data_IF_089880757142
#
_entry.id   IF_089880757142
#
_cell.length_a   1.000
_cell.length_b   1.000
_cell.length_c   1.000
_cell.angle_alpha   90.00
_cell.angle_beta   90.00
_cell.angle_gamma   90.00
#
_symmetry.space_group_name_H-M   'P 1'
#
loop_
_entity.id
_entity.type
_entity.pdbx_description
1 polymer ?
#
# COMPACT_ATOMS: atom_id res chain seq x y z
N UNK A 1 22.55 12.97 63.20
CA UNK A 1 21.90 12.41 61.68
C UNK A 1 21.09 12.93 61.16
N UNK A 2 20.57 14.43 60.47
CA UNK A 2 19.76 14.92 60.10
C UNK A 2 19.40 14.25 59.20
N UNK A 3 18.27 13.98 58.40
CA UNK A 3 17.87 13.12 57.03
C UNK A 3 17.00 14.57 56.17
N UNK A 4 17.89 14.62 55.00
CA UNK A 4 17.03 15.77 54.18
C UNK A 4 15.81 15.04 53.34
N UNK A 5 15.06 14.97 53.43
CA UNK A 5 13.59 15.55 52.68
C UNK A 5 14.12 15.91 51.14
N UNK A 6 14.20 15.13 49.85
CA UNK A 6 13.97 15.75 48.65
C UNK A 6 12.70 15.44 48.35
N UNK A 7 12.06 16.82 47.59
CA UNK A 7 10.49 16.20 46.80
C UNK A 7 10.91 15.53 45.66
N UNK A 8 10.42 14.86 45.02
CA UNK A 8 10.30 13.94 43.81
C UNK A 8 9.56 14.97 42.81
N UNK A 9 10.19 15.48 42.53
CA UNK A 9 9.50 16.09 40.82
C UNK A 9 9.24 15.77 39.82
N UNK A 10 8.02 14.92 39.62
CA UNK A 10 8.05 14.36 38.14
C UNK A 10 8.11 14.93 37.44
N UNK A 11 9.05 14.32 36.33
CA UNK A 11 9.34 15.04 35.13
C UNK A 11 7.62 14.69 33.92
N UNK A 12 7.31 15.40 33.60
CA UNK A 12 5.83 15.43 32.65
C UNK A 12 6.77 15.38 31.05
N UNK A 13 7.08 14.20 30.38
CA UNK A 13 7.67 13.82 29.84
C UNK A 13 6.54 14.19 28.26
N UNK A 14 7.36 14.95 27.42
CA UNK A 14 6.64 15.72 26.54
C UNK A 14 6.29 14.95 25.46
N UNK A 15 5.51 14.08 25.08
CA UNK A 15 5.07 13.35 23.89
C UNK A 15 5.73 13.95 23.12
N UNK A 16 6.76 14.22 22.41
CA UNK A 16 7.33 15.24 20.94
C UNK A 16 6.50 14.39 19.73
N UNK A 17 5.74 14.97 19.17
CA UNK A 17 4.61 14.92 17.89
C UNK A 17 5.69 14.04 16.99
N UNK A 18 5.04 12.90 16.64
CA UNK A 18 6.15 11.72 15.60
C UNK A 18 5.83 12.65 14.43
N UNK A 19 6.99 13.30 13.58
CA UNK A 19 6.95 13.81 12.51
C UNK A 19 6.51 12.47 11.80
N UNK A 20 5.75 11.95 11.19
CA UNK A 20 5.36 11.46 10.41
C UNK A 20 6.22 11.39 8.74
N UNK A 21 7.20 11.14 8.84
CA UNK A 21 7.75 11.34 7.67
C UNK A 21 7.29 10.24 6.28
N UNK A 22 6.55 11.23 5.41
CA UNK A 22 5.63 10.32 3.95
C UNK A 22 6.16 11.40 3.07
N UNK A 23 5.86 10.21 1.99
CA UNK A 23 6.02 10.92 0.34
C UNK A 23 4.59 11.23 0.06
N UNK A 24 4.05 12.16 -0.38
CA UNK A 24 2.54 12.87 -0.95
C UNK A 24 2.37 11.77 -2.37
N UNK A 25 1.62 11.36 -3.48
CA UNK A 25 1.49 11.37 -4.16
C UNK A 25 -0.56 11.07 -4.50
N UNK A 26 -0.55 11.55 -5.85
CA UNK A 26 -2.11 11.52 -5.88
C UNK A 26 -2.92 11.78 -4.23
N UNK A 27 -2.74 13.06 -4.10
CA UNK A 27 -3.39 13.28 -2.61
C UNK A 27 -3.25 12.60 -1.31
N UNK A 28 -2.69 11.35 -1.92
CA UNK A 28 -2.37 10.16 -0.48
C UNK A 28 -0.80 10.14 0.10
N UNK A 29 -0.79 10.31 1.48
CA UNK A 29 0.12 9.93 2.02
C UNK A 29 0.99 8.49 2.14
N UNK A 30 2.33 8.21 1.77
CA UNK A 30 3.43 7.14 1.79
C UNK A 30 4.10 6.77 2.82
N UNK A 31 4.41 5.93 3.62
CA UNK A 31 5.34 5.52 4.72
C UNK A 31 6.50 5.35 3.90
N UNK A 32 7.64 5.54 4.65
CA UNK A 32 9.19 5.35 4.16
C UNK A 32 8.80 3.64 3.53
N UNK A 33 9.89 3.40 2.12
CA UNK A 33 9.28 2.02 2.03
C UNK A 33 8.48 1.84 0.82
N UNK A 34 7.16 2.78 0.82
CA UNK A 34 6.35 2.27 0.61
C UNK A 34 6.77 2.48 -1.14
N UNK A 35 6.42 1.62 -2.04
CA UNK A 35 6.69 1.86 -3.67
C UNK A 35 4.99 1.84 -4.12
N UNK A 36 5.66 3.11 -5.15
CA UNK A 36 4.02 3.80 -6.29
C UNK A 36 4.83 3.66 -7.53
N UNK A 37 3.46 3.85 -7.89
CA UNK A 37 3.58 3.94 -9.73
C UNK A 37 3.58 5.50 -9.73
N UNK A 38 4.25 6.31 -10.40
CA UNK A 38 4.86 7.62 -10.37
C UNK A 38 4.49 7.39 -11.98
N UNK A 39 3.86 8.41 -12.13
CA UNK A 39 3.70 9.30 -13.37
C UNK A 39 5.20 9.92 -13.87
N UNK A 40 5.75 9.60 -14.74
CA UNK A 40 7.11 10.47 -15.24
C UNK A 40 6.96 10.36 -16.53
N UNK A 41 7.89 11.21 -17.42
CA UNK A 41 7.73 11.99 -18.66
C UNK A 41 8.19 10.41 -19.97
N UNK A 42 8.43 9.47 -19.39
CA UNK A 42 8.87 8.55 -19.96
C UNK A 42 7.82 7.14 -19.73
N UNK A 43 6.63 7.59 -19.21
CA UNK A 43 5.32 7.12 -18.42
C UNK A 43 5.93 6.37 -17.07
N UNK A 44 4.89 6.07 -16.74
CA UNK A 44 4.65 5.30 -15.21
C UNK A 44 5.80 4.27 -14.83
N UNK A 45 6.43 4.44 -13.49
CA UNK A 45 7.73 3.76 -13.05
C UNK A 45 7.15 3.51 -11.56
N UNK A 46 7.96 2.11 -10.93
CA UNK A 46 7.46 2.14 -9.63
C UNK A 46 9.01 3.48 -9.20
N UNK A 47 8.45 3.61 -7.70
CA UNK A 47 9.22 4.49 -6.67
C UNK A 47 9.31 4.06 -5.54
N UNK A 48 9.78 4.32 -4.76
CA UNK A 48 9.66 3.84 -3.35
C UNK A 48 10.20 5.33 -2.28
N UNK A 49 9.24 5.32 -1.54
CA UNK A 49 9.41 6.72 -0.73
C UNK A 49 10.45 6.23 0.39
N UNK A 50 12.04 7.54 0.32
CA UNK A 50 12.61 7.31 0.88
C UNK A 50 12.89 8.83 1.99
N UNK A 51 13.95 8.78 2.32
CA UNK A 51 15.20 9.76 2.76
C UNK A 51 15.93 10.30 2.10
N UNK A 52 16.23 11.39 1.07
CA UNK A 52 17.07 11.98 0.63
C UNK A 52 17.81 13.45 1.06
N UNK A 53 18.72 13.58 1.66
CA UNK A 53 19.41 14.55 2.48
C UNK A 53 18.25 15.58 3.24
N UNK A 54 17.80 14.68 4.05
CA UNK A 54 17.00 14.98 5.50
C UNK A 54 15.65 15.20 4.74
N UNK A 55 15.12 14.88 3.35
CA UNK A 55 13.92 15.26 3.37
C UNK A 55 13.23 14.08 2.55
N UNK A 56 11.70 14.07 2.36
CA UNK A 56 10.84 12.56 1.88
C UNK A 56 11.24 12.79 0.44
N UNK A 57 11.62 11.86 -0.30
CA UNK A 57 11.70 11.95 -1.57
C UNK A 57 11.51 10.33 -2.25
N UNK A 58 10.78 10.98 -3.61
CA UNK A 58 10.11 9.19 -4.25
C UNK A 58 11.93 8.84 -5.08
N UNK A 59 12.02 8.27 -4.36
CA UNK A 59 13.12 7.44 -5.42
C UNK A 59 12.50 6.47 -6.63
N UNK A 60 12.98 6.48 -7.82
CA UNK A 60 12.90 5.66 -8.78
C UNK A 60 13.43 4.43 -9.40
N UNK A 61 12.63 3.34 -9.26
CA UNK A 61 13.52 2.23 -9.62
C UNK A 61 13.54 2.07 -11.16
N UNK A 62 13.97 1.44 -11.57
CA UNK A 62 14.57 0.71 -13.16
C UNK A 62 13.32 -0.18 -13.46
N UNK A 63 12.19 -0.63 -12.41
CA UNK A 63 11.62 -1.39 -12.67
C UNK A 63 10.33 -0.60 -13.07
N UNK A 64 9.55 -0.81 -14.51
CA UNK A 64 8.33 -0.30 -15.01
C UNK A 64 7.20 -1.23 -14.31
N UNK A 65 5.71 -0.09 -14.45
CA UNK A 65 4.61 -0.40 -13.57
C UNK A 65 4.05 -1.40 -14.05
N UNK A 66 3.30 -2.71 -13.23
CA UNK A 66 2.52 -4.16 -13.59
C UNK A 66 1.48 -3.49 -14.22
N UNK A 67 1.17 -4.01 -15.49
CA UNK A 67 0.49 -3.44 -16.09
C UNK A 67 -0.66 -5.45 -15.54
N UNK A 68 -1.58 -4.63 -15.05
CA UNK A 68 -2.96 -6.02 -14.91
C UNK A 68 -3.16 -6.80 -15.86
N UNK A 69 -2.96 -7.67 -16.28
CA UNK A 69 -3.11 -8.69 -17.29
C UNK A 69 -4.59 -9.06 -16.87
N UNK A 70 -5.42 -8.49 -17.49
CA UNK A 70 -7.05 -9.53 -17.71
C UNK A 70 -6.80 -10.72 -18.27
N UNK A 71 -6.88 -11.91 -17.53
CA UNK A 71 -7.03 -13.18 -18.04
C UNK A 71 -8.36 -13.17 -19.02
N UNK A 72 -8.20 -13.26 -20.48
CA UNK A 72 -9.40 -12.91 -20.92
C UNK A 72 -10.15 -14.14 -20.54
N UNK A 73 -10.15 -15.49 -20.20
CA UNK A 73 -10.31 -16.83 -19.33
C UNK A 73 -10.97 -16.54 -18.23
N UNK A 74 -10.96 -15.34 -17.97
CA UNK A 74 -11.52 -14.54 -16.67
C UNK A 74 -13.14 -13.81 -16.93
N UNK A 75 -12.69 -13.45 -18.27
CA UNK A 75 -14.14 -12.69 -18.82
C UNK A 75 -15.19 -13.67 -19.38
N UNK A 76 -14.31 -14.80 -20.31
CA UNK A 76 -15.28 -15.85 -20.56
C UNK A 76 -15.67 -16.82 -19.13
N UNK A 77 -15.40 -16.92 -18.45
CA UNK A 77 -15.35 -17.29 -17.02
C UNK A 77 -16.75 -16.75 -16.03
N UNK A 78 -16.91 -15.42 -16.17
CA UNK A 78 -18.27 -14.95 -15.78
C UNK A 78 -19.31 -14.91 -16.63
N UNK A 79 -19.63 -15.63 -17.87
CA UNK A 79 -19.97 -15.90 -18.56
C UNK A 79 -20.67 -17.05 -18.37
N UNK A 80 -21.29 -17.83 -17.56
CA UNK A 80 -21.84 -19.16 -17.28
C UNK A 80 -23.10 -18.79 -18.45
N UNK A 81 -23.12 -19.44 -19.08
CA UNK A 81 -24.63 -20.11 -19.66
C UNK A 81 -25.50 -20.53 -18.60
N UNK A 82 -26.61 -20.34 -18.46
CA UNK A 82 -27.46 -20.40 -17.88
C UNK A 82 -27.66 -21.60 -17.88
N UNK A 83 -27.62 -22.79 -16.76
CA UNK A 83 -27.92 -24.36 -17.06
C UNK A 83 -29.14 -24.36 -17.60
N UNK A 84 -29.23 -24.54 -18.30
CA UNK A 84 -30.49 -25.19 -19.18
C UNK A 84 -31.19 -26.24 -17.97
N UNK A 85 -31.66 -26.25 -17.20
CA UNK A 85 -32.62 -27.58 -16.45
C UNK A 85 -33.27 -28.26 -17.19
N UNK A 86 -32.98 -29.06 -18.33
CA UNK A 86 -33.51 -30.24 -18.91
C UNK A 86 -32.96 -31.58 -18.17
N UNK A 87 -34.57 -32.13 -17.77
CA UNK A 87 -34.15 -33.12 -17.47
C UNK A 87 -33.45 -34.87 -17.84
N UNK A 88 -31.85 -34.66 -17.87
CA UNK A 88 -31.48 -35.65 -18.82
C UNK A 88 -31.38 -37.20 -17.87
N UNK A 89 -32.51 -38.05 -18.34
CA UNK A 89 -33.12 -39.03 -17.50
C UNK A 89 -33.92 -39.15 -18.81
N UNK A 90 -33.93 -40.01 -19.87
CA UNK A 90 -34.75 -40.48 -20.67
C UNK A 90 -34.14 -41.58 -21.94
N UNK A 91 -33.53 -42.85 -21.41
CA UNK A 91 -33.30 -43.71 -21.85
C UNK A 91 -33.14 -44.69 -21.21
N UNK A 92 -33.59 -45.96 -20.65
CA UNK A 92 -34.14 -46.89 -21.65
C UNK A 92 -33.03 -48.31 -21.41
N UNK A 93 -33.31 -49.62 -20.29
CA UNK A 93 -33.86 -50.88 -21.18
C UNK A 93 -34.54 -51.50 -19.97
#
# INVERSE_FOLDING_TARGET
MALAIFPATTAKSLAGGNIDCTCRYRGADYQLGDVVCLNGPKGPRLAQCQIVLNNTSWERLETQCPLSSVNEQDLENTFTPIPNDAPQNASKS
#
